data_IF_505128518263
#
_entry.id   IF_505128518263
#
_cell.length_a   1.000
_cell.length_b   1.000
_cell.length_c   1.000
_cell.angle_alpha   90.00
_cell.angle_beta   90.00
_cell.angle_gamma   90.00
#
_symmetry.space_group_name_H-M   'P 1'
#
loop_
_entity.id
_entity.type
_entity.pdbx_description
1 polymer ?
#
# COMPACT_ATOMS: atom_id res chain seq x y z
N UNK A 1 -31.37 -18.51 24.77
CA UNK A 1 -30.74 -18.99 23.82
C UNK A 1 -30.48 -18.43 22.60
N UNK A 2 -31.00 -17.65 22.35
CA UNK A 2 -30.79 -16.73 21.10
C UNK A 2 -29.48 -15.76 21.15
N UNK A 3 -29.38 -15.27 22.48
CA UNK A 3 -28.46 -14.20 22.89
C UNK A 3 -27.21 -14.68 22.52
N UNK A 4 -27.01 -15.84 23.39
CA UNK A 4 -25.57 -16.87 23.11
C UNK A 4 -24.56 -17.03 22.06
N UNK A 5 -25.92 -16.55 21.29
CA UNK A 5 -25.42 -17.26 19.69
C UNK A 5 -25.13 -16.00 18.94
N UNK A 6 -25.17 -15.10 19.52
CA UNK A 6 -25.50 -13.80 18.82
C UNK A 6 -24.06 -13.30 19.55
N UNK A 7 -23.37 -13.45 20.43
CA UNK A 7 -22.39 -12.80 21.12
C UNK A 7 -21.03 -13.84 20.58
N UNK A 8 -21.28 -15.70 19.98
CA UNK A 8 -20.40 -16.02 19.54
C UNK A 8 -19.71 -15.42 18.07
N UNK A 9 -21.09 -14.72 17.68
CA UNK A 9 -20.71 -14.24 15.90
C UNK A 9 -19.74 -12.88 16.05
N UNK A 10 -19.36 -12.51 16.96
CA UNK A 10 -18.51 -10.92 17.12
C UNK A 10 -17.52 -11.49 17.77
N UNK A 11 -17.09 -12.44 17.91
CA UNK A 11 -15.24 -13.07 17.97
C UNK A 11 -14.83 -13.31 16.97
N UNK A 12 -15.01 -12.68 15.72
CA UNK A 12 -13.88 -12.29 14.44
C UNK A 12 -12.34 -11.74 15.29
N UNK A 13 -11.57 -12.15 16.07
CA UNK A 13 -10.29 -11.73 16.41
C UNK A 13 -9.25 -12.53 15.36
N UNK A 14 -9.24 -11.92 14.00
CA UNK A 14 -7.98 -12.69 13.76
C UNK A 14 -6.63 -12.72 14.48
N UNK A 15 -6.10 -13.80 14.89
CA UNK A 15 -5.37 -14.70 15.80
C UNK A 15 -4.57 -13.69 14.74
N UNK A 16 -3.86 -12.88 15.16
CA UNK A 16 -2.27 -12.93 14.84
C UNK A 16 -1.21 -13.95 15.10
N UNK A 17 -0.70 -14.89 14.58
CA UNK A 17 0.68 -15.59 14.96
C UNK A 17 1.83 -14.79 15.64
N UNK A 18 1.61 -15.48 16.80
CA UNK A 18 2.80 -14.98 17.30
C UNK A 18 4.22 -15.44 16.92
N UNK A 19 5.17 -14.40 16.40
CA UNK A 19 6.16 -14.45 15.55
C UNK A 19 7.09 -14.08 16.57
N UNK A 20 8.65 -14.55 16.19
CA UNK A 20 9.69 -14.17 17.02
C UNK A 20 10.48 -12.79 16.56
N UNK A 21 10.30 -11.85 17.87
CA UNK A 21 11.01 -10.56 17.25
C UNK A 21 12.25 -10.99 17.37
N UNK A 22 12.91 -11.24 16.13
CA UNK A 22 14.35 -11.92 15.19
C UNK A 22 14.07 -11.50 14.31
N UNK A 23 15.21 -10.92 13.67
CA UNK A 23 15.88 -10.55 12.19
C UNK A 23 15.04 -11.68 11.40
N UNK A 24 15.62 -13.05 12.10
CA UNK A 24 14.91 -14.23 11.17
C UNK A 24 13.16 -14.65 11.02
N UNK A 25 12.87 -14.14 12.12
CA UNK A 25 10.77 -13.68 12.90
C UNK A 25 10.53 -13.16 11.88
N UNK A 26 11.30 -11.39 12.05
CA UNK A 26 10.62 -10.39 11.27
C UNK A 26 10.21 -11.06 9.34
N UNK A 27 11.29 -11.54 9.26
CA UNK A 27 11.58 -11.90 7.88
C UNK A 27 10.64 -12.88 7.51
N UNK A 28 10.37 -14.08 8.06
CA UNK A 28 9.71 -15.12 8.12
C UNK A 28 8.31 -14.66 7.81
N UNK A 29 7.65 -13.84 8.89
CA UNK A 29 6.49 -13.27 9.43
C UNK A 29 6.30 -12.40 8.03
N UNK A 30 7.01 -11.57 7.41
CA UNK A 30 6.67 -10.82 5.93
C UNK A 30 6.36 -11.41 5.31
N UNK A 31 7.57 -12.61 5.22
CA UNK A 31 7.52 -13.59 3.46
C UNK A 31 6.29 -14.01 3.53
N UNK A 32 5.75 -14.19 4.25
CA UNK A 32 4.23 -15.30 4.62
C UNK A 32 3.11 -14.33 4.48
N UNK A 33 2.97 -12.92 4.94
CA UNK A 33 2.09 -12.07 4.91
C UNK A 33 1.41 -11.78 3.49
N UNK A 34 2.79 -11.96 2.83
CA UNK A 34 2.81 -11.83 1.50
C UNK A 34 2.39 -12.78 0.50
N UNK A 35 2.88 -13.76 0.64
CA UNK A 35 2.57 -15.42 0.34
C UNK A 35 1.10 -15.31 0.76
N UNK A 36 0.24 -15.25 1.73
CA UNK A 36 -0.69 -15.67 1.87
C UNK A 36 -1.70 -14.81 1.82
N UNK A 37 -1.92 -13.10 1.76
CA UNK A 37 -2.25 -12.20 1.57
C UNK A 37 -2.00 -11.07 0.27
N UNK A 38 -0.94 -11.30 -0.60
CA UNK A 38 -0.65 -10.37 -1.92
C UNK A 38 -1.34 -11.19 -2.87
N UNK A 39 -2.57 -10.74 -3.85
CA UNK A 39 -3.12 -10.96 -4.28
C UNK A 39 -2.68 -10.79 -5.95
N UNK A 40 -1.20 -10.68 -6.11
CA UNK A 40 -1.14 -11.02 -7.63
C UNK A 40 0.17 -11.57 -7.95
N UNK A 41 0.43 -11.99 -7.34
CA UNK A 41 1.73 -13.36 -7.47
C UNK A 41 1.43 -13.90 -8.45
N UNK A 42 0.47 -14.73 -8.75
CA UNK A 42 0.06 -15.71 -10.00
C UNK A 42 -0.20 -14.75 -11.08
N UNK A 43 -0.80 -13.69 -11.03
CA UNK A 43 -1.13 -12.88 -12.37
C UNK A 43 0.26 -12.48 -12.83
N UNK A 44 1.19 -11.73 -11.88
CA UNK A 44 2.66 -11.28 -12.31
C UNK A 44 3.21 -12.07 -12.05
N UNK A 45 3.29 -13.33 -12.31
CA UNK A 45 3.86 -14.68 -12.61
C UNK A 45 5.46 -14.55 -11.59
N UNK A 46 4.94 -14.17 -10.42
CA UNK A 46 6.62 -14.03 -9.42
C UNK A 46 6.57 -15.26 -8.78
N UNK A 47 7.64 -16.02 -9.32
CA UNK A 47 8.15 -16.67 -8.33
C UNK A 47 8.30 -16.51 -6.39
N UNK A 48 7.34 -16.80 -5.80
CA UNK A 48 8.00 -15.59 -4.50
C UNK A 48 8.73 -16.88 -3.45
N UNK A 49 8.76 -17.84 -3.31
CA UNK A 49 9.76 -19.27 -2.86
C UNK A 49 11.08 -18.87 -3.48
N UNK A 50 11.03 -18.80 -4.65
CA UNK A 50 12.76 -18.49 -4.69
C UNK A 50 13.16 -17.12 -4.33
N UNK A 51 12.19 -16.14 -4.39
CA UNK A 51 12.61 -15.09 -3.53
C UNK A 51 12.92 -15.07 -1.94
N UNK A 52 11.79 -15.93 -1.08
CA UNK A 52 12.30 -16.04 -0.14
C UNK A 52 13.74 -17.15 0.10
N UNK A 53 14.22 -17.90 -0.94
CA UNK A 53 15.66 -18.50 -1.17
C UNK A 53 16.53 -17.69 -1.28
N UNK A 54 16.31 -16.35 -1.74
CA UNK A 54 17.72 -15.56 -2.34
C UNK A 54 17.77 -14.97 -0.93
N UNK A 55 16.69 -14.29 -0.48
CA UNK A 55 16.51 -13.37 0.65
C UNK A 55 16.94 -14.04 1.61
N UNK A 56 16.45 -15.18 2.70
CA UNK A 56 16.70 -16.07 3.57
C UNK A 56 18.35 -15.46 3.78
N UNK A 57 18.47 -16.09 3.00
CA UNK A 57 20.85 -16.15 2.89
C UNK A 57 21.33 -14.60 3.65
N UNK A 58 20.59 -13.89 3.03
CA UNK A 58 21.18 -12.56 3.52
C UNK A 58 20.76 -11.89 5.38
N UNK A 59 19.69 -12.48 5.55
CA UNK A 59 19.20 -12.70 6.99
C UNK A 59 19.87 -13.51 8.07
N UNK A 60 21.08 -12.61 9.20
CA UNK A 60 21.40 -12.93 10.63
C UNK A 60 20.69 -12.61 11.69
N UNK A 61 21.35 -13.36 12.51
CA UNK A 61 20.79 -13.04 13.89
C UNK A 61 21.45 -12.00 14.36
N UNK A 62 22.24 -11.39 14.23
CA UNK A 62 23.06 -10.15 14.65
C UNK A 62 22.72 -8.96 14.03
N UNK A 63 21.90 -8.85 12.96
CA UNK A 63 21.76 -7.81 11.67
C UNK A 63 20.97 -7.00 12.66
N UNK A 64 21.55 -5.23 12.46
CA UNK A 64 20.81 -4.55 12.59
C UNK A 64 19.12 -4.03 12.26
N UNK A 65 18.56 -3.24 12.93
CA UNK A 65 17.31 -2.54 11.93
C UNK A 65 17.30 -2.00 10.56
N UNK A 66 18.48 -1.45 10.76
CA UNK A 66 18.52 -0.76 9.59
C UNK A 66 18.58 -1.70 8.39
N UNK A 67 19.55 -2.59 8.90
CA UNK A 67 20.60 -3.72 7.66
C UNK A 67 19.06 -4.96 7.42
N UNK A 68 18.09 -4.72 9.00
CA UNK A 68 17.10 -5.90 8.24
C UNK A 68 16.06 -5.03 7.34
N UNK A 69 15.72 -3.92 7.64
CA UNK A 69 15.22 -3.01 6.93
C UNK A 69 15.13 -2.87 5.49
N UNK A 70 16.71 -2.88 5.20
CA UNK A 70 16.98 -2.84 3.76
C UNK A 70 16.52 -4.15 3.13
N UNK A 71 17.18 -5.26 3.68
CA UNK A 71 16.65 -6.44 2.85
C UNK A 71 15.43 -6.67 2.70
N UNK A 72 14.02 -6.44 3.71
CA UNK A 72 13.13 -6.41 3.39
C UNK A 72 12.44 -5.46 2.53
N UNK A 73 12.93 -4.32 2.60
CA UNK A 73 12.43 -3.83 1.32
C UNK A 73 12.75 -3.72 0.47
N UNK A 74 14.09 -4.69 -0.27
CA UNK A 74 14.65 -4.65 -1.10
C UNK A 74 13.85 -6.76 -1.67
N UNK A 75 13.21 -7.09 -0.67
CA UNK A 75 12.45 -7.81 -1.18
C UNK A 75 11.50 -8.07 -1.16
N UNK A 76 10.40 -6.94 -0.85
CA UNK A 76 9.21 -6.56 -1.43
C UNK A 76 9.40 -5.35 -3.17
N UNK A 77 10.44 -5.14 -2.81
CA UNK A 77 10.92 -4.33 -4.25
C UNK A 77 10.43 -5.40 -5.26
N UNK A 78 10.66 -6.61 -5.43
CA UNK A 78 10.80 -7.70 -6.39
C UNK A 78 9.43 -7.98 -6.99
N UNK A 79 8.02 -7.61 -6.13
CA UNK A 79 6.96 -7.41 -6.10
C UNK A 79 6.65 -6.32 -7.38
N UNK A 80 7.47 -5.30 -7.56
CA UNK A 80 7.35 -4.21 -8.77
C UNK A 80 5.88 -3.54 -8.26
N UNK A 81 5.92 -2.92 -6.86
CA UNK A 81 4.53 -2.96 -7.12
C UNK A 81 3.99 -1.67 -5.94
N UNK A 82 3.62 -0.25 -6.66
CA UNK A 82 4.02 1.18 -5.65
C UNK A 82 3.07 1.00 -4.58
N UNK A 83 2.20 0.36 -4.51
CA UNK A 83 0.59 0.22 -3.23
C UNK A 83 1.71 -1.00 -2.72
N UNK A 84 2.53 -1.40 -2.77
CA UNK A 84 3.46 -2.26 -1.68
C UNK A 84 4.39 -1.21 -0.82
N UNK A 85 4.42 -1.07 0.63
CA UNK A 85 5.48 0.00 1.18
C UNK A 85 6.08 -0.80 3.07
N UNK A 86 7.03 -0.74 2.75
CA UNK A 86 7.52 -0.82 4.16
C UNK A 86 7.78 0.69 4.84
N UNK A 87 7.30 0.51 6.36
CA UNK A 87 6.91 1.83 6.81
C UNK A 87 7.82 1.19 8.16
N UNK A 88 8.69 1.67 8.35
CA UNK A 88 9.38 2.06 9.95
C UNK A 88 9.23 3.77 10.56
N UNK A 89 9.55 3.55 11.97
CA UNK A 89 9.46 4.61 12.70
C UNK A 89 10.09 6.15 12.13
N UNK A 90 11.47 5.61 10.96
CA UNK A 90 12.29 6.65 10.76
C UNK A 90 12.85 6.68 9.02
N UNK A 91 12.05 5.61 8.05
CA UNK A 91 12.29 4.93 6.73
C UNK A 91 11.40 4.17 6.30
N UNK A 92 10.82 4.87 5.02
CA UNK A 92 10.03 3.97 4.14
C UNK A 92 10.86 3.55 3.08
N UNK A 93 10.25 2.14 3.06
CA UNK A 93 10.74 1.70 1.33
C UNK A 93 9.74 1.90 0.51
N UNK A 94 9.52 1.55 -0.52
CA UNK A 94 8.68 1.87 -1.57
C UNK A 94 8.89 1.15 -3.12
N UNK A 95 8.63 0.84 -4.00
CA UNK A 95 9.01 0.65 -5.54
C UNK A 95 8.17 1.52 -6.33
N UNK A 96 9.08 2.95 -6.64
CA UNK A 96 9.11 4.02 -7.51
C UNK A 96 8.98 3.84 -9.00
N UNK A 97 9.63 2.92 -9.77
CA UNK A 97 10.17 2.80 -10.96
C UNK A 97 8.69 2.80 -11.83
N UNK A 98 7.54 2.36 -11.25
CA UNK A 98 6.21 2.61 -12.11
C UNK A 98 5.33 3.27 -12.51
N UNK A 99 5.99 4.23 -12.43
CA UNK A 99 5.29 5.68 -12.81
C UNK A 99 6.82 6.55 -13.57
N UNK A 100 8.29 5.85 -13.95
CA UNK A 100 8.89 6.38 -13.97
C UNK A 100 8.94 6.42 -15.69
N UNK A 101 8.64 5.27 -16.18
CA UNK A 101 8.53 4.62 -17.26
C UNK A 101 7.44 4.84 -18.14
N UNK A 102 6.03 5.84 -17.29
CA UNK A 102 5.39 6.73 -18.65
C UNK A 102 5.06 7.79 -18.29
N UNK A 103 4.59 8.10 -19.60
CA UNK A 103 4.34 10.01 -19.56
C UNK A 103 3.58 10.36 -18.99
N UNK A 104 3.67 11.66 -17.96
CA UNK A 104 2.32 12.03 -16.91
C UNK A 104 1.36 13.14 -18.23
N UNK A 105 0.37 12.16 -17.89
CA UNK A 105 -1.21 12.45 -18.50
C UNK A 105 -1.73 13.67 -17.77
N UNK A 106 -1.40 13.71 -16.53
CA UNK A 106 -2.27 14.44 -15.60
C UNK A 106 -1.96 16.05 -16.32
N UNK A 107 -2.65 17.14 -16.90
CA UNK A 107 -2.57 18.26 -17.55
C UNK A 107 -3.55 19.33 -16.03
N UNK A 108 -2.93 19.64 -15.17
CA UNK A 108 -3.83 20.58 -14.27
C UNK A 108 -4.41 21.96 -14.84
N UNK A 109 -3.48 22.29 -15.85
CA UNK A 109 -3.64 23.29 -16.26
C UNK A 109 -5.33 23.45 -17.07
N UNK A 110 -5.17 21.75 -17.50
CA UNK A 110 -6.84 21.77 -18.36
C UNK A 110 -8.19 21.61 -17.13
N UNK A 111 -7.66 20.39 -16.06
CA UNK A 111 -8.49 20.40 -15.05
C UNK A 111 -8.88 21.93 -14.31
N UNK A 112 -8.17 23.01 -14.14
CA UNK A 112 -8.11 23.81 -13.34
C UNK A 112 -9.45 24.72 -14.30
N UNK A 113 -8.92 24.94 -15.92
CA UNK A 113 -9.48 26.04 -16.39
C UNK A 113 -10.46 25.57 -16.92
N UNK A 114 -10.60 23.97 -17.22
CA UNK A 114 -12.22 23.61 -18.08
C UNK A 114 -12.69 22.54 -17.39
N UNK A 115 -12.18 21.95 -16.17
CA UNK A 115 -13.14 21.20 -15.30
C UNK A 115 -13.53 22.10 -13.93
N UNK A 116 -13.10 22.67 -12.83
CA UNK A 116 -12.96 23.80 -11.89
C UNK A 116 -13.81 25.01 -12.26
N UNK A 117 -12.37 25.51 -12.95
CA UNK A 117 -12.97 26.87 -13.57
C UNK A 117 -12.41 27.94 -12.30
N UNK A 118 -12.82 29.22 -12.27
CA UNK A 118 -12.16 30.30 -11.02
C UNK A 118 -13.13 30.09 -9.36
N UNK A 119 -11.56 30.01 -8.95
CA UNK A 119 -11.77 29.80 -7.54
C UNK A 119 -13.01 30.92 -6.72
N UNK A 120 -13.90 30.44 -5.91
CA UNK A 120 -15.08 31.26 -5.25
C UNK A 120 -16.21 31.46 -6.18
N UNK A 121 -16.09 31.15 -7.04
CA UNK A 121 -16.89 31.75 -8.06
C UNK A 121 -17.65 30.07 -8.88
N UNK A 122 -16.95 29.38 -9.42
CA UNK A 122 -17.17 28.29 -10.30
C UNK A 122 -16.99 26.80 -9.49
N UNK A 123 -16.44 27.24 -8.57
CA UNK A 123 -16.49 25.87 -7.57
C UNK A 123 -16.47 26.07 -6.09
N UNK A 124 -16.58 25.10 -5.10
CA UNK A 124 -16.26 25.27 -4.19
C UNK A 124 -15.35 24.20 -3.60
N UNK A 125 -14.99 24.85 -1.93
CA UNK A 125 -13.93 23.68 -1.92
C UNK A 125 -14.80 23.45 -0.06
N UNK A 126 -14.73 22.17 0.58
CA UNK A 126 -14.59 21.59 1.58
C UNK A 126 -13.69 20.76 2.11
N UNK A 127 -12.89 20.88 2.98
CA UNK A 127 -12.41 19.49 3.77
C UNK A 127 -11.37 19.01 2.35
N UNK A 128 -10.29 19.68 1.91
CA UNK A 128 -9.57 19.35 0.91
C UNK A 128 -10.21 19.11 -0.41
N UNK A 129 -11.39 19.14 -0.93
CA UNK A 129 -11.91 18.64 -1.77
C UNK A 129 -12.78 19.75 -2.51
N UNK A 130 -12.24 20.17 -3.81
CA UNK A 130 -13.05 21.23 -4.63
C UNK A 130 -14.01 20.37 -5.25
N UNK A 131 -15.27 20.96 -5.33
CA UNK A 131 -16.03 20.32 -5.98
C UNK A 131 -17.19 21.48 -6.62
N UNK A 132 -17.96 20.86 -7.71
CA UNK A 132 -18.55 21.55 -8.45
C UNK A 132 -20.00 21.01 -9.11
N UNK A 133 -21.00 21.54 -9.65
CA UNK A 133 -22.42 21.03 -9.95
C UNK A 133 -22.28 21.55 -11.62
N UNK A 134 -21.88 20.26 -12.60
CA UNK A 134 -21.95 20.91 -14.07
C UNK A 134 -23.44 21.61 -14.57
N UNK A 135 -23.71 21.84 -15.91
CA UNK A 135 -24.82 22.71 -16.13
C UNK A 135 -25.76 20.95 -16.48
N UNK A 136 -24.99 19.75 -16.83
CA UNK A 136 -25.79 18.75 -17.06
C UNK A 136 -25.74 17.73 -16.10
N UNK A 137 -26.26 18.39 -14.40
CA UNK A 137 -26.64 17.14 -13.07
C UNK A 137 -24.95 16.26 -13.13
N UNK A 138 -24.10 16.90 -14.03
CA UNK A 138 -23.13 15.56 -13.29
C UNK A 138 -22.16 16.56 -11.87
N UNK A 139 -21.98 15.95 -11.00
CA UNK A 139 -21.12 16.49 -9.72
C UNK A 139 -19.74 16.24 -10.40
N UNK A 140 -18.43 17.24 -10.09
CA UNK A 140 -17.50 16.86 -10.59
C UNK A 140 -16.75 17.18 -9.39
N UNK A 141 -15.90 16.21 -8.64
CA UNK A 141 -14.78 16.55 -7.38
C UNK A 141 -13.51 16.27 -7.79
N UNK A 142 -12.57 16.91 -6.66
CA UNK A 142 -11.19 16.74 -7.29
C UNK A 142 -10.85 16.87 -5.42
N UNK A 143 -10.09 15.61 -5.47
CA UNK A 143 -8.79 15.44 -4.39
C UNK A 143 -7.97 16.06 -4.22
N UNK A 144 -6.83 16.50 -3.80
CA UNK A 144 -5.53 16.85 -3.65
C UNK A 144 -5.08 16.08 -2.48
N UNK A 145 -4.02 15.54 -2.15
CA UNK A 145 -3.38 15.10 -1.06
C UNK A 145 -1.95 16.21 -1.24
#
# INVERSE_FOLDING_TARGET
>A
MVLVVVLSLLSSCIREEETTNSPKGNFEALWKIIDEQYCFLEYKQIDWDAIHTKYSKLITNTMSSEGLFEVLGNMLNELQDGHVNLASAHNVSYYDAWYQDYPRNFREDIVEDVYLGKASTDYRTAAGVKYKIFEDNIGYMRYES
#
